data_IF_143310526265
#
_entry.id   IF_143310526265
#
_cell.length_a   1.000
_cell.length_b   1.000
_cell.length_c   1.000
_cell.angle_alpha   90.00
_cell.angle_beta   90.00
_cell.angle_gamma   90.00
#
_symmetry.space_group_name_H-M   'P 1'
#
loop_
_entity.id
_entity.type
_entity.pdbx_description
1 polymer ?
#
# COMPACT_ATOMS: atom_id res chain seq x y z
N UNK A 1 -47.13 -17.29 46.39
CA UNK A 1 -46.18 -18.12 46.58
C UNK A 1 -46.87 -19.62 46.43
N UNK A 2 -46.54 -20.05 45.31
CA UNK A 2 -46.95 -21.55 44.90
C UNK A 2 -46.30 -21.51 43.19
N UNK A 3 -45.67 -22.70 43.11
CA UNK A 3 -45.68 -23.34 41.59
C UNK A 3 -44.54 -22.84 40.52
N UNK A 4 -43.20 -23.63 40.61
CA UNK A 4 -42.76 -24.63 39.48
C UNK A 4 -43.03 -24.34 38.26
N UNK A 5 -42.15 -24.41 37.51
CA UNK A 5 -42.06 -25.42 36.33
C UNK A 5 -41.05 -25.19 35.51
N UNK A 6 -39.78 -25.82 34.60
CA UNK A 6 -38.91 -25.67 34.06
C UNK A 6 -39.28 -24.90 32.92
N UNK A 7 -38.70 -24.09 32.02
CA UNK A 7 -38.12 -23.90 30.91
C UNK A 7 -36.52 -23.60 30.26
N UNK A 8 -36.59 -24.77 29.47
CA UNK A 8 -35.02 -24.89 28.58
C UNK A 8 -35.55 -23.52 27.19
N UNK A 9 -35.06 -21.97 27.15
CA UNK A 9 -34.98 -21.72 25.65
C UNK A 9 -33.53 -21.57 25.32
N UNK A 10 -33.51 -22.65 24.23
CA UNK A 10 -32.75 -22.03 23.25
C UNK A 10 -33.04 -20.53 22.18
N UNK A 11 -32.11 -19.79 22.39
CA UNK A 11 -31.99 -18.45 21.61
C UNK A 11 -30.96 -18.98 20.44
N UNK A 12 -32.21 -19.52 19.14
CA UNK A 12 -31.43 -19.27 18.11
C UNK A 12 -31.80 -17.47 17.97
N UNK A 13 -30.96 -17.17 17.03
CA UNK A 13 -30.41 -15.40 16.75
C UNK A 13 -30.67 -15.61 15.09
N UNK A 14 -31.89 -15.75 14.52
CA UNK A 14 -32.05 -15.86 12.96
C UNK A 14 -31.41 -14.46 12.35
N UNK A 15 -30.15 -14.51 12.11
CA UNK A 15 -29.80 -13.67 10.92
C UNK A 15 -30.68 -13.68 10.02
N UNK A 16 -30.96 -12.59 9.47
CA UNK A 16 -32.69 -12.70 8.35
C UNK A 16 -31.42 -12.16 7.18
N UNK A 17 -31.71 -12.92 5.93
CA UNK A 17 -31.47 -13.85 4.88
C UNK A 17 -30.99 -12.26 4.24
N UNK A 18 -29.35 -11.86 3.31
CA UNK A 18 -29.33 -11.27 2.16
C UNK A 18 -29.65 -11.71 1.45
N UNK A 19 -30.60 -11.61 0.51
CA UNK A 19 -31.55 -11.78 -1.05
C UNK A 19 -30.60 -11.31 -1.32
N UNK A 20 -29.09 -11.37 -2.41
CA UNK A 20 -29.09 -10.90 -3.25
C UNK A 20 -29.55 -11.05 -4.74
N UNK A 21 -29.75 -9.33 -4.97
CA UNK A 21 -30.96 -9.69 -6.27
C UNK A 21 -29.93 -9.78 -7.71
N UNK A 22 -30.13 -11.07 -8.09
CA UNK A 22 -29.43 -11.90 -9.26
C UNK A 22 -29.62 -11.15 -10.36
N UNK A 23 -29.51 -9.99 -10.46
CA UNK A 23 -28.83 -9.04 -11.67
C UNK A 23 -27.48 -9.14 -12.33
N UNK A 24 -27.21 -10.28 -12.80
CA UNK A 24 -26.35 -10.30 -13.09
C UNK A 24 -25.35 -9.03 -14.09
N UNK A 25 -24.28 -8.85 -13.50
CA UNK A 25 -22.97 -8.10 -13.88
C UNK A 25 -22.55 -8.15 -14.85
N UNK A 26 -22.79 -6.98 -15.64
CA UNK A 26 -21.96 -7.59 -17.25
C UNK A 26 -21.01 -7.77 -16.61
N UNK A 27 -20.29 -8.74 -17.78
CA UNK A 27 -19.32 -9.42 -17.94
C UNK A 27 -18.02 -8.63 -17.85
N UNK A 28 -18.09 -7.27 -18.54
CA UNK A 28 -16.59 -6.02 -17.57
C UNK A 28 -17.12 -5.72 -16.04
N UNK A 29 -17.94 -5.97 -15.76
CA UNK A 29 -17.79 -5.99 -13.77
C UNK A 29 -17.39 -6.77 -13.44
N UNK A 30 -17.44 -8.12 -13.75
CA UNK A 30 -16.76 -9.30 -13.25
C UNK A 30 -15.26 -9.39 -13.09
N UNK A 31 -14.65 -8.90 -14.24
CA UNK A 31 -13.41 -9.03 -14.53
C UNK A 31 -12.56 -7.77 -13.28
N UNK A 32 -13.26 -6.75 -13.07
CA UNK A 32 -12.94 -5.87 -12.05
C UNK A 32 -13.33 -6.12 -10.54
N UNK A 33 -14.28 -6.92 -10.55
CA UNK A 33 -14.38 -7.09 -8.76
C UNK A 33 -13.54 -8.02 -8.49
N UNK A 34 -13.39 -9.15 -9.78
CA UNK A 34 -12.13 -10.66 -9.14
C UNK A 34 -10.77 -9.69 -9.21
N UNK A 35 -10.30 -9.16 -9.97
CA UNK A 35 -8.86 -8.13 -9.38
C UNK A 35 -9.02 -7.42 -8.25
N UNK A 36 -9.98 -6.84 -7.58
CA UNK A 36 -10.19 -6.45 -6.22
C UNK A 36 -10.10 -7.24 -5.38
N UNK A 37 -10.91 -8.56 -5.54
CA UNK A 37 -10.48 -9.40 -4.51
C UNK A 37 -9.01 -10.13 -4.86
N UNK A 38 -8.35 -10.31 -5.44
CA UNK A 38 -7.05 -10.55 -5.65
C UNK A 38 -6.30 -9.89 -5.06
N UNK A 39 -5.89 -8.52 -4.97
CA UNK A 39 -5.34 -7.14 -3.98
C UNK A 39 -5.72 -7.46 -2.48
N UNK A 40 -6.39 -7.95 -2.23
CA UNK A 40 -6.52 -7.45 -0.69
C UNK A 40 -7.17 -9.78 0.03
N UNK A 41 -6.36 -9.60 0.23
CA UNK A 41 -6.49 -10.85 0.87
C UNK A 41 -7.81 -11.65 2.19
N UNK A 42 -8.45 -12.56 1.72
CA UNK A 42 -9.48 -13.33 2.30
C UNK A 42 -8.77 -14.83 2.84
N UNK A 43 -7.12 -15.12 2.27
CA UNK A 43 -6.41 -15.97 2.72
C UNK A 43 -6.79 -16.36 4.59
N UNK A 44 -6.87 -17.83 4.98
CA UNK A 44 -6.53 -18.21 6.64
C UNK A 44 -5.04 -17.36 6.82
N UNK A 45 -4.58 -16.81 7.95
CA UNK A 45 -2.67 -16.36 8.02
C UNK A 45 -2.45 -17.52 8.68
N UNK A 46 -2.71 -18.97 8.13
CA UNK A 46 -2.28 -20.02 9.00
C UNK A 46 -1.19 -21.12 7.75
N UNK A 47 -1.33 -21.10 6.53
CA UNK A 47 -0.70 -21.86 5.38
C UNK A 47 -0.07 -20.37 4.57
N UNK A 48 -0.03 -19.22 4.65
CA UNK A 48 0.91 -18.46 3.87
C UNK A 48 2.40 -18.53 4.53
N UNK A 49 3.42 -18.32 3.56
CA UNK A 49 4.88 -18.12 3.95
C UNK A 49 5.51 -17.08 3.59
N UNK A 50 4.75 -16.55 2.73
CA UNK A 50 5.50 -14.97 2.68
C UNK A 50 4.34 -14.24 3.25
N UNK A 51 4.78 -12.85 3.66
CA UNK A 51 4.03 -12.06 5.02
C UNK A 51 4.40 -10.58 3.09
N UNK A 52 3.44 -9.97 3.26
CA UNK A 52 3.73 -8.66 1.95
C UNK A 52 3.07 -7.81 3.10
N UNK A 53 3.48 -6.33 3.69
CA UNK A 53 3.11 -5.47 4.43
C UNK A 53 2.67 -4.39 3.08
N UNK A 54 1.09 -4.51 2.66
CA UNK A 54 0.53 -3.82 2.23
C UNK A 54 0.36 -2.19 2.87
N UNK A 55 1.22 -1.15 2.14
CA UNK A 55 1.05 0.42 2.40
C UNK A 55 0.40 0.89 1.37
N UNK A 56 -0.87 1.03 1.76
CA UNK A 56 -1.48 1.86 0.91
C UNK A 56 -0.45 2.90 -0.08
N UNK A 57 -1.38 2.44 -1.74
CA UNK A 57 -0.04 3.22 -2.54
C UNK A 57 1.06 3.34 -2.93
N UNK A 58 1.94 2.11 -2.40
CA UNK A 58 3.25 1.78 -2.79
C UNK A 58 3.29 0.61 -3.87
N UNK A 59 2.49 0.07 -4.64
CA UNK A 59 2.17 -0.16 -5.75
C UNK A 59 2.06 -1.88 -5.20
N UNK A 60 1.25 -1.79 -3.72
CA UNK A 60 0.90 -3.37 -3.06
C UNK A 60 0.16 -4.88 -3.92
N UNK A 61 -0.74 -4.19 -4.76
CA UNK A 61 -1.75 -4.56 -5.39
C UNK A 61 -0.78 -5.43 -7.12
N UNK A 62 0.41 -4.79 -7.57
CA UNK A 62 1.30 -5.00 -8.07
C UNK A 62 1.83 -6.14 -7.87
N UNK A 63 2.44 -5.88 -6.63
CA UNK A 63 3.03 -6.61 -5.96
C UNK A 63 2.52 -8.22 -5.36
N UNK A 64 1.06 -7.48 -5.20
CA UNK A 64 0.86 -9.05 -4.71
C UNK A 64 0.78 -10.04 -5.76
N UNK A 65 0.14 -9.57 -6.67
CA UNK A 65 0.23 -10.31 -8.34
C UNK A 65 1.53 -10.93 -8.87
N UNK A 66 2.99 -9.87 -8.70
CA UNK A 66 3.78 -10.62 -9.13
C UNK A 66 4.21 -11.78 -7.79
N UNK A 67 4.27 -11.63 -6.80
CA UNK A 67 4.62 -12.70 -5.54
C UNK A 67 3.51 -13.81 -5.73
N UNK A 68 2.75 -13.55 -6.03
CA UNK A 68 1.35 -15.14 -6.18
C UNK A 68 1.63 -15.85 -8.03
N UNK A 69 2.77 -15.11 -8.72
CA UNK A 69 3.30 -15.72 -10.10
C UNK A 69 4.62 -16.21 -9.13
N UNK A 70 5.09 -15.66 -8.60
CA UNK A 70 6.62 -16.79 -8.34
C UNK A 70 6.39 -17.66 -7.13
N UNK A 71 5.59 -17.79 -6.23
CA UNK A 71 5.43 -18.63 -5.30
C UNK A 71 4.06 -19.81 -4.90
N UNK A 72 2.72 -18.85 -5.80
CA UNK A 72 1.46 -19.34 -5.42
C UNK A 72 0.79 -18.25 -4.58
N UNK A 73 -0.48 -18.03 -4.98
CA UNK A 73 -0.69 -17.06 -4.18
C UNK A 73 -1.76 -17.50 -2.87
N UNK A 74 -1.71 -18.83 -2.89
CA UNK A 74 -2.01 -19.30 -1.37
C UNK A 74 -0.66 -19.26 -0.16
N UNK A 75 0.12 -18.69 -0.83
CA UNK A 75 1.60 -18.53 -0.07
C UNK A 75 1.43 -17.33 0.48
N UNK A 76 1.04 -16.40 -0.21
CA UNK A 76 1.10 -15.11 -0.05
C UNK A 76 0.25 -14.21 1.16
N UNK A 77 0.35 -14.03 1.92
CA UNK A 77 -0.55 -13.09 3.03
C UNK A 77 -0.06 -11.63 2.85
N UNK A 78 -1.31 -10.66 2.58
CA UNK A 78 -1.17 -9.48 2.34
C UNK A 78 -1.59 -8.75 3.46
N UNK A 79 -2.14 -7.54 3.63
CA UNK A 79 -2.98 -6.99 4.28
C UNK A 79 -2.42 -5.45 4.45
N UNK A 80 -3.07 -4.30 4.91
CA UNK A 80 -3.06 -3.25 5.23
C UNK A 80 -2.70 -2.81 7.00
N UNK A 81 -2.08 -3.60 7.51
CA UNK A 81 -2.02 -4.23 8.70
C UNK A 81 -0.50 -3.60 9.32
N UNK A 82 0.12 -3.71 10.92
CA UNK A 82 1.18 -3.70 11.31
C UNK A 82 2.35 -4.30 10.71
N UNK A 83 3.54 -4.11 10.63
CA UNK A 83 4.44 -4.77 10.05
C UNK A 83 5.03 -5.87 11.24
N UNK A 84 4.44 -5.82 12.92
CA UNK A 84 4.34 -6.72 13.63
C UNK A 84 4.02 -7.85 13.32
N UNK A 85 2.81 -7.64 12.60
CA UNK A 85 1.76 -9.11 11.71
C UNK A 85 2.89 -10.51 11.01
N UNK A 86 4.02 -9.91 10.63
CA UNK A 86 4.76 -10.57 10.36
C UNK A 86 5.69 -11.45 11.58
N UNK A 87 5.48 -11.20 12.52
CA UNK A 87 6.21 -12.15 13.98
C UNK A 87 4.89 -12.91 14.52
N UNK A 88 3.77 -12.44 14.04
CA UNK A 88 2.43 -12.78 14.29
C UNK A 88 1.93 -14.36 13.48
N UNK A 89 2.58 -14.60 12.80
CA UNK A 89 2.67 -15.76 11.85
C UNK A 89 3.93 -16.68 11.66
N UNK A 90 3.65 -17.92 11.03
CA UNK A 90 4.84 -18.53 10.90
C UNK A 90 5.43 -18.02 9.29
N UNK A 91 5.71 -17.06 8.95
CA UNK A 91 6.10 -16.84 7.52
C UNK A 91 7.46 -16.55 7.64
N UNK A 92 7.94 -17.04 6.90
CA UNK A 92 9.42 -17.57 5.68
C UNK A 92 9.86 -16.10 5.59
N UNK A 93 8.95 -15.75 5.00
CA UNK A 93 9.62 -13.82 3.88
C UNK A 93 8.76 -13.09 4.78
N UNK A 94 9.61 -11.72 5.12
CA UNK A 94 8.69 -10.55 4.86
C UNK A 94 8.63 -9.57 3.70
N UNK A 95 7.99 -9.41 3.09
CA UNK A 95 8.21 -8.24 1.60
C UNK A 95 7.43 -6.92 1.83
N UNK A 96 8.23 -5.73 2.28
CA UNK A 96 7.96 -4.15 2.25
C UNK A 96 8.02 -3.53 0.87
N UNK A 97 7.32 -2.51 0.53
CA UNK A 97 7.53 -2.02 -0.56
C UNK A 97 7.08 -0.15 0.09
N UNK A 98 8.52 0.62 -0.62
CA UNK A 98 8.80 1.89 -0.22
C UNK A 98 8.29 2.86 -1.31
N UNK A 99 7.77 3.86 -1.51
CA UNK A 99 7.46 5.07 -2.27
C UNK A 99 8.46 6.36 -2.32
N UNK A 100 8.91 6.91 -3.11
CA UNK A 100 9.10 8.88 -2.41
C UNK A 100 8.13 8.91 -1.87
N UNK A 101 7.97 10.00 -1.22
CA UNK A 101 7.22 10.69 0.43
C UNK A 101 6.71 11.56 -0.46
N UNK A 102 6.32 12.44 -1.45
CA UNK A 102 6.10 13.62 -2.06
C UNK A 102 5.24 12.51 -2.95
N UNK A 103 5.39 11.96 -3.82
CA UNK A 103 4.84 10.85 -4.98
C UNK A 103 3.86 10.57 -4.44
N UNK A 104 4.11 9.46 -3.08
CA UNK A 104 3.22 8.73 -2.46
C UNK A 104 2.20 9.45 -1.74
N UNK A 105 2.30 10.66 -1.10
CA UNK A 105 1.66 11.37 -0.46
C UNK A 105 0.29 12.17 -1.87
N UNK A 106 1.07 12.42 -2.83
CA UNK A 106 -0.17 12.80 -4.00
C UNK A 106 -0.36 11.44 -4.75
N UNK A 107 -0.08 10.37 -4.94
CA UNK A 107 -1.01 9.30 -5.25
C UNK A 107 -2.25 9.05 -4.34
N UNK A 108 -2.12 9.35 -2.78
CA UNK A 108 -3.20 9.42 -1.57
C UNK A 108 -4.33 9.76 -2.41
N UNK A 109 -3.69 11.05 -2.41
CA UNK A 109 -4.93 11.79 -3.48
C UNK A 109 -5.70 11.68 -4.16
N UNK A 110 -5.10 11.79 -5.19
CA UNK A 110 -5.11 11.13 -6.87
C UNK A 110 -6.31 9.74 -6.29
N UNK A 111 -5.53 8.95 -5.50
CA UNK A 111 -6.93 7.71 -5.81
C UNK A 111 -8.00 8.52 -4.75
N UNK A 112 -7.98 9.40 -3.61
CA UNK A 112 -9.36 9.41 -2.72
C UNK A 112 -10.47 10.16 -3.74
N UNK A 113 -9.44 11.31 -4.71
CA UNK A 113 -10.56 12.32 -5.82
C UNK A 113 -10.98 11.66 -6.87
N UNK A 114 -9.97 10.96 -7.47
CA UNK A 114 -10.31 10.15 -8.96
C UNK A 114 -11.54 8.41 -8.51
N UNK A 115 -11.59 8.05 -6.88
CA UNK A 115 -11.19 6.56 -7.18
C UNK A 115 -12.45 6.18 -7.80
N UNK A 116 -12.80 5.58 -9.26
CA UNK A 116 -12.75 4.49 -9.93
C UNK A 116 -13.42 3.14 -9.48
N UNK A 117 -12.37 2.93 -8.15
CA UNK A 117 -12.48 1.79 -7.44
C UNK A 117 -13.84 1.90 -7.06
N UNK A 118 -14.97 0.77 -7.44
CA UNK A 118 -15.72 0.03 -7.65
C UNK A 118 -16.32 -0.37 -5.90
N UNK A 119 -15.49 -0.80 -5.60
CA UNK A 119 -15.42 -1.03 -3.54
C UNK A 119 -15.63 0.27 -2.68
N UNK A 120 -14.44 0.94 -3.07
CA UNK A 120 -14.45 1.89 -2.28
C UNK A 120 -15.72 3.14 -2.99
N UNK A 121 -15.71 2.98 -3.99
CA UNK A 121 -17.12 4.15 -4.03
C UNK A 121 -18.06 3.42 -3.94
N UNK A 122 -18.39 2.06 -3.73
CA UNK A 122 -19.74 1.86 -2.96
C UNK A 122 -19.81 1.49 -1.82
N UNK A 123 -18.43 1.18 -0.89
CA UNK A 123 -18.20 1.41 0.42
C UNK A 123 -18.50 2.86 0.89
N UNK A 124 -17.55 4.10 0.45
CA UNK A 124 -18.17 5.81 0.75
C UNK A 124 -19.68 6.05 0.09
N UNK A 125 -20.01 5.45 -0.84
CA UNK A 125 -21.55 5.69 -1.17
C UNK A 125 -22.27 5.29 -0.43
N UNK A 126 -22.68 3.80 0.05
CA UNK A 126 -22.88 3.59 1.07
C UNK A 126 -23.17 4.26 2.50
N UNK A 127 -22.21 4.30 3.03
CA UNK A 127 -21.67 5.51 4.09
C UNK A 127 -21.99 6.85 3.87
N UNK A 128 -22.31 7.18 2.61
CA UNK A 128 -22.61 9.21 2.57
C UNK A 128 -24.11 8.89 2.53
N UNK A 129 -24.91 7.56 1.81
CA UNK A 129 -26.42 7.58 1.73
C UNK A 129 -26.89 7.19 3.49
N UNK A 130 -26.07 6.61 4.47
CA UNK A 130 -26.35 6.72 5.70
C UNK A 130 -25.81 8.50 6.53
N UNK A 131 -25.33 8.99 6.30
CA UNK A 131 -24.98 10.62 6.45
C UNK A 131 -25.74 11.68 6.13
N UNK A 132 -26.80 11.41 5.03
CA UNK A 132 -27.43 12.78 3.96
C UNK A 132 -26.67 13.60 3.26
N UNK A 133 -25.19 13.46 2.90
CA UNK A 133 -24.29 14.08 2.02
C UNK A 133 -24.50 13.62 0.40
N UNK A 134 -24.38 14.76 -0.11
CA UNK A 134 -24.80 14.32 -1.70
C UNK A 134 -23.17 14.49 -2.06
N UNK A 135 -22.22 14.83 -1.26
CA UNK A 135 -21.15 15.06 -1.91
C UNK A 135 -19.73 14.85 -1.21
N UNK A 136 -18.89 14.14 -1.78
CA UNK A 136 -17.33 14.20 -1.16
C UNK A 136 -17.26 15.65 -0.18
N UNK A 137 -16.31 15.35 0.84
CA UNK A 137 -15.93 16.67 1.53
C UNK A 137 -14.46 16.46 1.32
N UNK A 138 -14.18 15.63 0.58
CA UNK A 138 -12.49 15.93 -0.40
C UNK A 138 -12.42 16.84 -0.88
N UNK A 139 -11.51 17.97 -0.70
CA UNK A 139 -11.10 18.88 -1.56
C UNK A 139 -10.51 19.06 -3.18
N UNK A 140 -10.96 19.85 -3.91
CA UNK A 140 -11.21 19.65 -5.10
C UNK A 140 -10.01 19.87 -6.03
N UNK A 141 -8.66 19.97 -5.33
CA UNK A 141 -7.52 19.99 -5.16
C UNK A 141 -6.46 19.59 -4.01
N UNK A 142 -5.37 19.37 -4.71
CA UNK A 142 -4.39 18.86 -4.25
C UNK A 142 -3.66 19.82 -2.87
N UNK A 143 -3.55 20.91 -3.53
CA UNK A 143 -3.28 22.10 -2.34
C UNK A 143 -4.22 22.56 -1.28
N UNK A 144 -5.38 22.15 -1.64
CA UNK A 144 -6.21 22.73 -0.73
C UNK A 144 -6.34 21.44 0.40
N UNK A 145 -6.18 20.38 -0.42
CA UNK A 145 -6.41 18.80 0.68
C UNK A 145 -5.54 19.07 1.68
N UNK A 146 -3.61 19.58 0.80
CA UNK A 146 -2.16 19.39 1.96
C UNK A 146 -2.95 20.54 3.00
N UNK A 147 -3.46 21.70 2.64
CA UNK A 147 -3.69 23.08 3.38
C UNK A 147 -4.35 22.59 4.61
N UNK A 148 -6.10 22.23 4.27
CA UNK A 148 -6.62 21.47 4.97
C UNK A 148 -5.70 20.86 6.74
N UNK A 149 -4.95 19.69 5.70
CA UNK A 149 -4.10 18.27 6.94
C UNK A 149 -3.33 19.17 7.38
N UNK A 150 -2.54 20.60 7.05
CA UNK A 150 -1.67 21.04 7.47
C UNK A 150 -2.27 22.35 8.67
N UNK A 151 -2.70 22.89 8.48
CA UNK A 151 -3.68 23.71 9.27
C UNK A 151 -4.67 23.12 10.65
N UNK A 152 -5.18 21.80 10.14
CA UNK A 152 -6.59 21.03 10.66
C UNK A 152 -6.23 19.07 11.03
N UNK A 153 -4.53 19.17 11.11
CA UNK A 153 -4.60 17.55 11.10
C UNK A 153 -5.16 16.69 12.34
N UNK A 154 -5.87 15.76 11.68
CA UNK A 154 -7.17 14.62 12.44
C UNK A 154 -5.47 13.49 12.54
N UNK A 155 -5.80 13.03 14.13
CA UNK A 155 -5.06 12.15 14.60
C UNK A 155 -5.93 11.27 15.40
N UNK A 156 -6.04 10.10 15.38
CA UNK A 156 -6.79 8.79 15.78
C UNK A 156 -6.30 7.82 15.23
N UNK A 157 -6.66 6.82 15.35
CA UNK A 157 -7.36 5.23 14.60
C UNK A 157 -8.89 5.17 13.86
N UNK A 158 -8.84 5.69 13.15
CA UNK A 158 -9.24 5.87 11.76
C UNK A 158 -9.09 4.94 10.38
N UNK A 159 -9.84 4.50 9.94
CA UNK A 159 -9.91 4.16 8.52
C UNK A 159 -9.97 4.88 7.35
N UNK A 160 -10.02 4.94 6.52
CA UNK A 160 -10.32 5.72 5.35
C UNK A 160 -11.58 5.97 4.76
N UNK A 161 -12.59 4.95 5.69
CA UNK A 161 -13.79 5.29 5.25
C UNK A 161 -14.50 6.21 7.40
N UNK A 162 -13.71 6.20 7.73
CA UNK A 162 -14.09 7.02 9.31
C UNK A 162 -13.62 8.18 8.93
N UNK A 163 -12.90 8.81 8.34
CA UNK A 163 -12.48 9.83 7.77
C UNK A 163 -13.23 10.82 7.05
N UNK A 164 -13.79 12.09 7.30
CA UNK A 164 -15.03 12.97 7.15
C UNK A 164 -14.44 13.37 5.34
N UNK A 165 -13.25 13.32 5.17
CA UNK A 165 -13.09 13.39 2.83
C UNK A 165 -12.64 12.03 2.61
N UNK A 166 -13.00 11.03 3.88
CA UNK A 166 -12.98 9.69 2.87
C UNK A 166 -11.17 9.11 2.51
N UNK A 167 -10.53 10.10 3.29
CA UNK A 167 -9.30 9.94 2.35
C UNK A 167 -8.06 9.40 3.82
N UNK A 168 -6.54 9.29 2.79
CA UNK A 168 -5.71 8.77 3.51
C UNK A 168 -5.23 9.92 4.43
N UNK A 169 -4.61 8.89 5.82
CA UNK A 169 -3.84 10.03 6.05
C UNK A 169 -2.35 10.70 5.87
N UNK A 170 -1.93 11.59 5.28
CA UNK A 170 -0.53 11.79 4.12
C UNK A 170 0.57 12.04 5.22
N UNK A 171 0.29 12.11 6.64
CA UNK A 171 1.18 11.93 7.85
C UNK A 171 1.93 10.54 8.51
N UNK A 172 3.55 10.55 7.71
CA UNK A 172 4.64 9.46 7.87
C UNK A 172 4.32 8.25 7.76
N UNK A 173 3.26 8.02 6.87
CA UNK A 173 2.46 6.68 6.62
C UNK A 173 3.30 5.45 6.36
N UNK A 174 4.65 5.61 5.59
CA UNK A 174 5.07 4.08 5.81
C UNK A 174 6.14 3.98 7.03
N UNK A 175 6.41 4.50 7.39
CA UNK A 175 7.08 4.86 9.10
C UNK A 175 6.31 4.39 9.84
N UNK A 176 4.79 4.79 9.99
CA UNK A 176 3.95 4.44 10.91
C UNK A 176 3.75 3.02 10.26
N UNK A 177 2.96 2.70 9.37
CA UNK A 177 3.23 1.13 9.09
C UNK A 177 4.34 -0.11 9.58
N UNK A 178 5.12 0.72 9.49
CA UNK A 178 6.28 -0.32 9.91
C UNK A 178 6.95 -0.06 11.26
N UNK A 179 6.30 1.08 12.11
CA UNK A 179 6.31 1.43 13.41
C UNK A 179 5.00 0.81 14.23
N UNK A 180 4.04 0.79 14.02
CA UNK A 180 2.65 0.50 14.24
C UNK A 180 2.46 -0.65 15.70
N UNK A 181 1.80 -0.93 16.49
CA UNK A 181 2.06 -2.52 17.29
C UNK A 181 0.69 -2.71 17.96
N UNK A 182 -0.26 -2.93 16.77
CA UNK A 182 -1.99 -3.29 17.30
C UNK A 182 -1.79 -4.77 16.99
N UNK A 183 -2.89 -5.36 17.76
CA UNK A 183 -3.39 -6.57 17.18
C UNK A 183 -4.83 -6.11 16.52
N UNK A 184 -5.14 -5.16 16.60
CA UNK A 184 -6.18 -4.58 15.89
C UNK A 184 -5.76 -3.96 14.69
N UNK A 185 -6.83 -4.31 13.39
CA UNK A 185 -5.77 -3.66 12.02
C UNK A 185 -5.62 -2.01 11.87
N UNK A 186 -4.13 -2.16 11.29
CA UNK A 186 -3.71 -0.79 11.74
C UNK A 186 -4.26 0.48 10.89
N UNK A 187 -4.83 1.43 11.77
CA UNK A 187 -5.60 2.36 10.96
C UNK A 187 -5.50 3.77 11.98
N UNK A 188 -3.91 4.07 11.80
CA UNK A 188 -3.30 5.49 12.04
C UNK A 188 -3.10 6.45 11.41
N UNK A 189 -3.95 7.32 11.68
CA UNK A 189 -3.19 8.92 11.87
C UNK A 189 -2.71 8.85 13.25
N UNK A 190 -1.07 9.20 12.92
CA UNK A 190 -0.62 9.28 14.68
C UNK A 190 0.27 10.11 13.99
N UNK A 191 0.44 11.57 14.70
CA UNK A 191 1.42 12.36 14.89
C UNK A 191 2.89 12.01 15.34
N UNK A 192 3.08 11.02 16.16
CA UNK A 192 4.29 10.27 16.52
C UNK A 192 4.15 9.01 16.48
N UNK A 193 4.83 8.13 15.16
CA UNK A 193 5.03 7.11 15.16
C UNK A 193 6.71 6.89 15.90
N UNK A 194 7.29 5.42 16.61
CA UNK A 194 8.36 5.29 16.95
C UNK A 194 9.22 5.16 15.64
N UNK A 195 9.40 6.12 15.54
CA UNK A 195 10.68 6.00 14.31
C UNK A 195 12.01 5.32 14.67
N UNK A 196 12.19 4.85 15.50
CA UNK A 196 13.31 4.06 15.49
C UNK A 196 12.76 2.25 15.83
N UNK A 197 11.51 2.44 16.16
CA UNK A 197 11.01 0.92 15.81
C UNK A 197 10.64 0.60 14.20
N UNK A 198 10.00 1.75 12.80
CA UNK A 198 9.79 1.96 12.16
C UNK A 198 11.47 1.30 11.26
N UNK A 199 12.38 2.21 11.74
CA UNK A 199 13.49 1.72 11.03
C UNK A 199 14.47 0.10 11.60
N UNK A 200 13.72 -0.13 12.77
CA UNK A 200 14.57 -1.45 13.30
C UNK A 200 13.58 -2.72 12.52
N UNK A 201 12.66 -2.46 11.99
CA UNK A 201 11.53 -3.12 11.35
C UNK A 201 11.61 -3.22 9.33
N UNK A 202 12.11 -1.80 9.04
CA UNK A 202 13.14 -1.59 7.58
C UNK A 202 13.75 -2.39 7.34
N UNK A 203 14.74 -2.62 8.81
CA UNK A 203 16.16 -3.22 8.28
C UNK A 203 16.08 -4.45 8.72
N UNK A 204 14.89 -5.42 9.46
CA UNK A 204 14.51 -6.96 9.91
C UNK A 204 13.21 -7.08 8.82
N UNK A 205 12.79 -6.73 8.32
CA UNK A 205 12.01 -6.99 7.05
C UNK A 205 13.00 -8.06 6.08
N UNK A 206 12.20 -9.15 5.20
CA UNK A 206 13.43 -9.97 4.43
C UNK A 206 13.71 -9.50 3.49
N UNK A 207 12.90 -8.88 2.66
CA UNK A 207 12.70 -8.42 1.19
C UNK A 207 11.94 -7.22 1.27
N UNK A 208 12.88 -6.13 0.71
CA UNK A 208 12.35 -4.80 0.99
C UNK A 208 12.66 -4.18 -0.91
N UNK A 209 11.33 -3.44 -1.46
CA UNK A 209 11.39 -3.09 -2.82
C UNK A 209 11.22 -1.34 -2.96
N UNK A 210 11.32 -0.83 -3.88
CA UNK A 210 11.12 0.26 -4.20
C UNK A 210 10.16 0.75 -5.66
N UNK A 211 9.38 1.42 -5.15
CA UNK A 211 7.88 1.69 -6.45
C UNK A 211 9.08 2.02 -7.28
N UNK A 212 9.46 3.48 -7.45
CA UNK A 212 10.82 3.70 -8.86
C UNK A 212 11.39 2.86 -8.97
N UNK A 213 11.77 1.49 -8.65
CA UNK A 213 12.76 0.81 -9.16
C UNK A 213 12.16 -0.72 -9.14
N UNK A 214 11.01 -1.20 -9.85
CA UNK A 214 9.38 -1.74 -9.97
C UNK A 214 10.53 -3.38 -10.51
N UNK A 215 10.70 -2.41 -11.51
CA UNK A 215 11.13 -3.97 -12.09
C UNK A 215 12.39 -4.74 -11.41
N UNK A 216 13.49 -4.06 -10.92
CA UNK A 216 14.53 -4.01 -10.19
C UNK A 216 13.80 -4.93 -8.85
N UNK A 217 12.85 -4.59 -8.04
CA UNK A 217 12.05 -5.34 -7.13
C UNK A 217 11.68 -6.34 -7.78
N UNK A 218 11.16 -6.62 -8.23
CA UNK A 218 10.65 -7.81 -9.11
C UNK A 218 11.58 -8.73 -8.86
N UNK A 219 12.67 -8.23 -9.58
CA UNK A 219 13.88 -9.56 -9.92
C UNK A 219 14.08 -9.75 -8.79
N UNK A 220 14.92 -8.86 -7.37
CA UNK A 220 15.21 -9.24 -6.19
C UNK A 220 13.98 -9.67 -5.47
N UNK A 221 13.01 -9.83 -5.71
CA UNK A 221 11.77 -10.98 -4.88
C UNK A 221 12.03 -12.61 -5.44
N UNK A 222 11.77 -12.15 -6.85
CA UNK A 222 12.13 -13.72 -7.66
C UNK A 222 13.75 -14.41 -7.02
N UNK A 223 14.88 -13.89 -7.12
CA UNK A 223 15.82 -14.31 -6.15
C UNK A 223 16.31 -14.46 -5.07
N UNK A 224 15.22 -13.63 -3.89
CA UNK A 224 15.20 -14.45 -2.90
C UNK A 224 13.78 -15.17 -2.28
N UNK A 225 13.18 -14.92 -3.05
CA UNK A 225 11.88 -15.83 -2.77
C UNK A 225 12.11 -17.49 -3.57
N UNK A 226 12.43 -17.71 -4.73
CA UNK A 226 12.73 -18.82 -5.50
C UNK A 226 14.64 -19.13 -5.68
N UNK A 227 15.10 -18.51 -5.49
CA UNK A 227 16.33 -18.48 -5.61
C UNK A 227 16.94 -18.60 -7.09
N UNK A 228 16.22 -18.19 -7.40
CA UNK A 228 16.44 -18.04 -9.38
C UNK A 228 15.85 -16.61 -10.12
N UNK A 229 16.75 -16.09 -10.99
CA UNK A 229 16.78 -15.07 -11.63
C UNK A 229 15.89 -15.04 -12.69
N UNK A 230 15.20 -14.69 -13.54
CA UNK A 230 14.47 -14.58 -14.50
C UNK A 230 15.54 -14.09 -15.51
N UNK A 231 15.09 -14.18 -17.11
CA UNK A 231 15.99 -13.75 -18.05
C UNK A 231 16.53 -11.92 -18.10
N UNK A 232 14.37 -12.01 -17.85
CA UNK A 232 14.23 -10.43 -18.19
C UNK A 232 14.92 -9.53 -16.72
N UNK A 233 15.72 -10.24 -15.72
CA UNK A 233 16.51 -9.52 -14.90
C UNK A 233 17.74 -9.34 -14.94
N UNK A 234 18.15 -8.69 -15.91
CA UNK A 234 19.56 -8.63 -16.45
C UNK A 234 19.37 -7.36 -17.62
N UNK A 235 19.80 -6.33 -16.87
CA UNK A 235 19.61 -5.00 -17.65
C UNK A 235 20.30 -4.62 -18.79
N UNK A 236 21.40 -5.36 -18.98
CA UNK A 236 22.17 -5.19 -20.45
C UNK A 236 21.71 -6.27 -21.18
N UNK A 237 20.60 -7.12 -20.79
CA UNK A 237 20.03 -8.32 -22.02
C UNK A 237 18.81 -7.56 -23.18
N UNK A 238 18.43 -8.11 -24.02
CA UNK A 238 17.22 -7.67 -24.45
C UNK A 238 15.71 -7.94 -24.08
N UNK A 239 15.59 -9.18 -22.83
CA UNK A 239 14.73 -9.66 -22.21
C UNK A 239 14.44 -8.82 -21.34
N UNK A 240 15.43 -7.86 -20.80
CA UNK A 240 14.91 -7.04 -19.92
C UNK A 240 13.67 -5.87 -20.37
N UNK A 241 14.24 -5.21 -21.76
CA UNK A 241 13.44 -4.39 -22.56
C UNK A 241 12.04 -4.95 -22.58
N UNK A 242 12.17 -6.27 -22.90
CA UNK A 242 10.94 -7.17 -23.33
C UNK A 242 9.77 -7.26 -21.91
N UNK A 243 10.36 -6.83 -20.82
CA UNK A 243 8.91 -7.08 -19.85
C UNK A 243 8.36 -5.94 -19.41
N UNK A 244 7.23 -6.91 -19.19
CA UNK A 244 5.95 -5.72 -19.18
C UNK A 244 5.75 -5.88 -17.66
N UNK A 245 5.90 -4.72 -17.04
CA UNK A 245 5.57 -3.97 -15.25
C UNK A 245 4.00 -4.54 -15.42
N UNK A 246 3.86 -5.41 -14.53
CA UNK A 246 2.40 -5.50 -13.56
C UNK A 246 2.09 -4.30 -13.40
N UNK A 247 1.50 -3.79 -13.85
CA UNK A 247 0.52 -2.43 -13.50
C UNK A 247 -0.74 -2.50 -13.57
N UNK A 248 -1.15 -2.56 -12.11
CA UNK A 248 -2.45 -2.73 -11.53
C UNK A 248 -2.92 -1.36 -11.07
N UNK A 249 -3.21 -0.45 -12.34
CA UNK A 249 -3.87 0.70 -11.41
C UNK A 249 -5.18 1.04 -11.51
N UNK A 250 -5.85 2.19 -10.34
CA UNK A 250 -7.20 2.21 -10.10
C UNK A 250 -7.56 3.47 -11.08
N UNK A 251 -6.93 3.51 -12.06
CA UNK A 251 -7.05 4.45 -13.19
C UNK A 251 -6.16 6.21 -12.75
N UNK A 252 -5.26 5.49 -11.95
CA UNK A 252 -4.09 6.77 -11.35
C UNK A 252 -3.51 7.13 -13.30
N UNK A 253 -3.49 6.32 -13.92
CA UNK A 253 -3.35 7.12 -15.72
C UNK A 253 -4.29 8.17 -15.97
N UNK A 254 -5.29 8.10 -15.85
CA UNK A 254 -6.90 9.38 -15.80
C UNK A 254 -6.50 10.50 -14.69
N UNK A 255 -5.84 10.28 -13.46
CA UNK A 255 -4.83 11.40 -12.65
C UNK A 255 -4.21 12.10 -13.09
N UNK A 256 -3.25 11.26 -14.11
CA UNK A 256 -1.93 11.82 -14.17
C UNK A 256 -2.47 13.09 -15.76
N UNK A 257 -3.14 12.08 -16.13
CA UNK A 257 -3.66 13.32 -17.11
C UNK A 257 -5.05 14.62 -16.77
N UNK A 258 -5.15 14.25 -15.62
CA UNK A 258 -6.24 15.52 -15.12
C UNK A 258 -5.28 16.06 -14.18
N UNK A 259 -4.34 15.81 -13.45
CA UNK A 259 -4.02 16.34 -12.78
C UNK A 259 -2.24 16.91 -12.74
N UNK A 260 -1.54 16.41 -13.86
CA UNK A 260 -0.20 16.61 -14.03
C UNK A 260 0.79 15.85 -13.33
N UNK A 261 1.77 16.70 -13.00
CA UNK A 261 2.63 16.04 -11.91
C UNK A 261 2.71 16.74 -10.94
N UNK A 262 3.43 15.90 -9.51
CA UNK A 262 3.84 16.63 -8.40
C UNK A 262 4.61 17.58 -8.57
N UNK A 263 5.59 17.81 -9.95
CA UNK A 263 6.65 18.82 -10.28
C UNK A 263 5.98 20.37 -10.57
N UNK A 264 4.40 19.84 -10.57
CA UNK A 264 3.68 21.15 -11.25
C UNK A 264 3.12 21.88 -10.16
N UNK A 265 2.71 20.61 -8.89
CA UNK A 265 2.89 21.54 -7.55
C UNK A 265 3.04 22.81 -7.03
N UNK A 266 2.72 23.69 -6.25
CA UNK A 266 3.18 25.05 -5.76
C UNK A 266 4.08 24.56 -4.84
N UNK A 267 5.53 25.41 -4.88
CA UNK A 267 6.13 25.06 -4.15
C UNK A 267 6.02 25.16 -2.63
N UNK A 268 5.29 25.93 -2.20
CA UNK A 268 4.76 26.05 -0.99
C UNK A 268 4.13 24.82 -0.17
N UNK A 269 2.72 24.67 -1.19
CA UNK A 269 2.50 23.05 -0.81
C UNK A 269 3.61 22.22 -0.06
N UNK A 270 4.56 21.66 -1.37
CA UNK A 270 5.51 20.66 -1.55
C UNK A 270 6.04 20.69 -0.06
N UNK A 271 6.45 21.97 0.80
CA UNK A 271 7.28 22.31 1.70
C UNK A 271 5.90 21.57 2.50
N UNK A 272 4.96 22.01 2.92
CA UNK A 272 4.06 21.47 3.95
C UNK A 272 3.97 19.71 3.82
N UNK A 273 4.19 18.98 2.37
CA UNK A 273 4.21 17.38 2.38
C UNK A 273 5.18 17.52 3.16
N UNK A 274 6.42 17.70 2.52
CA UNK A 274 7.69 17.58 3.21
C UNK A 274 8.26 17.62 4.75
N UNK A 275 6.98 18.53 5.38
CA UNK A 275 7.06 18.80 7.07
C UNK A 275 6.13 17.63 7.59
N UNK A 276 4.96 17.12 6.68
CA UNK A 276 4.07 16.01 7.11
C UNK A 276 4.79 14.61 7.02
N UNK A 277 5.62 14.34 6.07
CA UNK A 277 6.29 13.03 5.27
C UNK A 277 7.76 13.07 5.72
N UNK A 278 8.24 13.89 7.05
CA UNK A 278 10.34 13.72 7.78
C UNK A 278 10.65 12.84 8.38
N UNK A 279 9.54 11.98 8.31
CA UNK A 279 10.22 10.76 8.80
C UNK A 279 10.10 9.93 7.78
N UNK A 280 8.80 9.60 6.98
CA UNK A 280 9.47 8.79 5.81
C UNK A 280 10.45 8.95 4.90
N UNK A 281 10.86 10.44 4.64
CA UNK A 281 12.53 10.78 4.03
C UNK A 281 13.33 10.02 4.68
N UNK A 282 13.71 10.22 5.59
CA UNK A 282 14.53 9.36 6.70
C UNK A 282 14.73 8.22 6.30
N UNK A 283 13.40 7.33 6.50
CA UNK A 283 12.61 5.89 5.70
C UNK A 283 13.18 5.51 4.64
N UNK A 284 12.84 6.31 3.73
CA UNK A 284 13.01 6.30 2.24
C UNK A 284 14.63 6.42 1.81
N UNK A 285 15.21 7.39 2.18
CA UNK A 285 16.34 7.41 2.07
C UNK A 285 17.34 5.94 2.64
N UNK A 286 17.19 5.33 3.75
CA UNK A 286 17.96 4.46 4.70
C UNK A 286 17.25 3.08 3.16
N UNK A 287 16.00 3.14 3.25
CA UNK A 287 15.09 1.74 2.22
C UNK A 287 15.87 2.12 0.75
N UNK A 288 16.10 2.98 0.07
CA UNK A 288 17.12 3.34 -1.06
C UNK A 288 18.45 2.53 -1.10
N UNK A 289 19.08 3.04 0.14
CA UNK A 289 20.42 2.74 0.01
C UNK A 289 20.51 1.07 0.54
N UNK A 290 19.71 0.64 1.52
CA UNK A 290 19.29 -0.84 1.81
C UNK A 290 18.81 -1.80 0.49
N UNK A 291 18.36 -1.40 -0.34
CA UNK A 291 17.40 -1.91 -1.80
C UNK A 291 19.03 -1.92 -2.78
N UNK A 292 19.44 -0.98 -2.68
CA UNK A 292 20.55 -0.65 -3.90
C UNK A 292 21.49 -2.09 -3.25
N UNK A 293 22.03 -1.92 -2.04
CA UNK A 293 22.79 -3.07 -1.43
C UNK A 293 22.09 -4.71 -1.62
N UNK A 294 21.19 -4.63 -1.33
CA UNK A 294 20.57 -6.35 -1.75
C UNK A 294 20.72 -6.58 -3.10
N UNK A 295 20.41 -5.55 -3.81
CA UNK A 295 20.37 -5.86 -5.50
C UNK A 295 21.90 -6.39 -5.84
N UNK A 296 23.23 -5.24 -5.33
CA UNK A 296 24.31 -5.66 -5.40
C UNK A 296 24.91 -7.63 -4.91
N UNK A 297 24.14 -7.56 -4.14
CA UNK A 297 24.50 -9.45 -3.46
C UNK A 297 23.63 -10.10 -4.29
N UNK A 298 22.47 -9.87 -4.46
CA UNK A 298 21.98 -10.67 -5.88
C UNK A 298 22.83 -10.80 -7.54
N UNK A 299 23.08 -9.37 -7.43
CA UNK A 299 24.06 -9.37 -9.23
C UNK A 299 25.17 -10.18 -8.68
N UNK A 300 25.46 -9.90 -7.64
CA UNK A 300 27.14 -10.80 -7.54
C UNK A 300 26.78 -12.13 -7.27
N UNK A 301 25.87 -13.04 -6.81
CA UNK A 301 25.60 -13.87 -6.77
C UNK A 301 25.03 -14.93 -7.86
N UNK A 302 24.48 -14.24 -9.00
CA UNK A 302 24.41 -14.77 -10.18
C UNK A 302 24.95 -14.07 -11.40
N UNK A 303 25.90 -13.44 -11.24
CA UNK A 303 26.90 -12.89 -12.54
C UNK A 303 25.74 -11.56 -13.39
N UNK A 304 24.71 -11.03 -13.27
CA UNK A 304 23.69 -10.64 -13.72
C UNK A 304 23.89 -8.93 -13.21
N UNK A 305 23.39 -8.20 -14.15
CA UNK A 305 23.37 -6.58 -14.05
C UNK A 305 21.60 -6.48 -13.88
N UNK A 306 20.91 -5.84 -12.68
CA UNK A 306 19.75 -5.89 -12.18
C UNK A 306 19.55 -4.27 -12.19
N UNK A 307 20.17 -3.50 -11.45
CA UNK A 307 20.46 -2.43 -11.37
C UNK A 307 20.97 -1.71 -12.58
N UNK A 308 20.07 -0.54 -13.59
CA UNK A 308 21.22 0.05 -14.09
C UNK A 308 21.85 1.35 -13.59
N UNK A 309 23.09 1.91 -14.35
CA UNK A 309 23.52 2.82 -14.28
C UNK A 309 22.74 4.06 -13.77
N UNK A 310 21.45 4.15 -14.95
CA UNK A 310 20.74 5.38 -14.93
C UNK A 310 19.59 5.77 -13.66
N UNK A 311 19.10 4.18 -13.46
CA UNK A 311 17.78 4.06 -12.42
C UNK A 311 18.80 4.59 -11.18
N UNK A 312 20.00 3.83 -11.05
CA UNK A 312 20.87 3.90 -9.84
C UNK A 312 21.08 5.45 -9.77
N UNK A 313 21.40 6.41 -10.61
CA UNK A 313 21.38 7.69 -10.75
C UNK A 313 20.34 8.51 -10.15
N UNK A 314 18.99 8.01 -10.99
CA UNK A 314 17.81 7.85 -10.63
C UNK A 314 17.50 8.53 -8.98
N UNK A 315 17.62 7.16 -8.36
CA UNK A 315 17.21 6.76 -7.02
C UNK A 315 18.16 7.74 -6.35
N UNK A 316 19.52 7.45 -6.31
CA UNK A 316 20.48 8.56 -5.63
C UNK A 316 19.80 10.35 -5.44
N UNK A 317 19.14 10.71 -7.29
CA UNK A 317 18.36 12.31 -7.27
C UNK A 317 17.65 12.20 -6.40
N UNK A 318 16.56 11.09 -5.58
CA UNK A 318 15.81 11.15 -5.14
C UNK A 318 15.81 10.90 -3.53
N UNK A 319 16.94 10.79 -3.42
CA UNK A 319 17.41 10.61 -1.71
C UNK A 319 18.10 11.81 -1.11
N UNK A 320 18.01 12.94 -2.60
CA UNK A 320 19.52 13.91 -2.31
C UNK A 320 19.09 15.16 -1.94
N UNK A 321 17.68 15.19 -2.39
CA UNK A 321 17.13 16.52 -2.27
C UNK A 321 16.79 17.36 -0.67
N UNK A 322 17.23 18.10 -0.88
CA UNK A 322 17.67 18.99 0.39
C UNK A 322 16.11 19.69 0.79
N UNK A 323 15.71 19.87 2.11
CA UNK A 323 14.90 20.58 2.55
C UNK A 323 15.39 22.15 2.54
N UNK A 324 14.58 22.51 1.54
CA UNK A 324 14.57 24.26 1.17
C UNK A 324 14.71 25.14 2.78
N UNK A 325 15.85 25.68 3.43
CA UNK A 325 15.77 26.30 4.63
C UNK A 325 15.30 27.27 4.71
#
# INVERSE_FOLDING_TARGET
>A
MLYFFLYFFLYTLQVAGLHFDDRVPSRSNRSSIKSYLDCWDLSRKNEAKVFHLHTPKVAGCSVVKDLSDMVGREQVFTDEVCFSYSSQGNYESSVVMVREPRNHVYSMYQFCHLASDPGYRLLVGKKQGLKGQEKYNLAESFDAWINEWHENPRWGDYDIYDDDEFCYCPYNMQSSRLACNSKKTAKYCHKNADFAIAMQNLKSATILGVVEAYHESVCLFSARLTGSLPEHCDCESAAWNAYLETHVSHREDAAAEAYGSIKDVPTDVIHKVDDMTKEDRILYQAAVRRFTEDIKEVELRFGKRILCNSELQRLQNKTTYKTPE
#
